data_IF_808570615312
#
_entry.id   IF_808570615312
#
_cell.length_a   1.000
_cell.length_b   1.000
_cell.length_c   1.000
_cell.angle_alpha   90.00
_cell.angle_beta   90.00
_cell.angle_gamma   90.00
#
_symmetry.space_group_name_H-M   'P 1'
#
loop_
_entity.id
_entity.type
_entity.pdbx_description
1 polymer ?
#
# COMPACT_ATOMS: atom_id res chain seq x y z
N UNK A 1 31.35 -9.31 24.91
CA UNK A 1 29.91 -8.24 24.82
C UNK A 1 30.28 -8.33 23.24
N UNK A 2 29.38 -7.87 22.25
CA UNK A 2 29.73 -7.88 20.89
C UNK A 2 28.45 -6.83 20.73
N UNK A 3 29.29 -5.47 20.81
CA UNK A 3 28.42 -4.47 20.39
C UNK A 3 27.65 -4.39 19.14
N UNK A 4 26.28 -3.73 18.78
CA UNK A 4 25.35 -4.39 17.93
C UNK A 4 24.90 -5.56 17.60
N UNK A 5 25.25 -6.43 18.37
CA UNK A 5 24.41 -8.04 18.31
C UNK A 5 23.47 -7.68 18.26
N UNK A 6 22.43 -8.29 17.32
CA UNK A 6 21.28 -8.62 17.52
C UNK A 6 20.65 -9.99 17.59
N UNK A 7 20.21 -10.23 18.74
CA UNK A 7 19.56 -11.41 19.29
C UNK A 7 18.21 -11.63 18.73
N UNK A 8 17.88 -12.76 17.29
CA UNK A 8 16.29 -12.87 17.18
C UNK A 8 16.17 -14.15 17.77
N UNK A 9 14.87 -14.59 17.72
CA UNK A 9 14.36 -16.42 17.74
C UNK A 9 14.92 -16.50 16.34
N UNK A 10 15.13 -18.07 16.78
CA UNK A 10 15.09 -18.75 15.75
C UNK A 10 14.04 -19.50 14.84
N UNK A 11 12.39 -19.22 14.96
CA UNK A 11 11.28 -19.58 14.84
C UNK A 11 11.47 -18.35 13.36
N UNK A 12 10.84 -18.76 11.99
CA UNK A 12 10.20 -18.10 11.02
C UNK A 12 9.27 -17.22 11.83
N UNK A 13 8.97 -16.11 10.74
CA UNK A 13 8.17 -14.57 11.33
C UNK A 13 6.59 -15.63 10.03
N UNK A 14 5.58 -15.88 10.07
CA UNK A 14 4.55 -15.73 8.77
C UNK A 14 4.32 -14.15 8.92
N UNK A 15 4.17 -14.22 7.39
CA UNK A 15 4.13 -12.86 7.15
C UNK A 15 2.54 -13.08 6.10
N UNK A 16 1.88 -11.80 6.26
CA UNK A 16 0.36 -11.98 5.60
C UNK A 16 -1.02 -13.01 5.82
N UNK A 17 -0.38 -13.02 7.13
CA UNK A 17 -1.75 -14.12 7.69
C UNK A 17 -2.69 -13.61 7.84
N UNK A 18 -3.52 -14.94 8.04
CA UNK A 18 -5.55 -14.22 7.98
C UNK A 18 -5.79 -13.63 6.64
N UNK A 19 -5.16 -13.65 5.52
CA UNK A 19 -5.69 -13.64 4.48
C UNK A 19 -5.44 -14.24 3.12
N UNK A 20 -6.75 -14.29 2.40
CA UNK A 20 -7.14 -15.02 1.14
C UNK A 20 -5.39 -14.86 0.62
N UNK A 21 -5.48 -16.65 -0.04
CA UNK A 21 -4.03 -16.32 -0.79
C UNK A 21 -4.45 -17.75 -1.86
N UNK A 22 -3.61 -17.11 -2.86
CA UNK A 22 -3.86 -17.87 -4.08
C UNK A 22 -2.87 -18.09 -5.16
N UNK A 23 -2.52 -19.32 -5.91
CA UNK A 23 -1.36 -19.79 -6.66
C UNK A 23 -1.78 -19.22 -8.32
N UNK A 24 -0.83 -18.82 -8.90
CA UNK A 24 -1.34 -18.15 -10.13
C UNK A 24 -0.44 -18.48 -11.16
N UNK A 25 -0.42 -19.10 -12.59
CA UNK A 25 0.50 -19.30 -13.32
C UNK A 25 0.93 -17.91 -14.06
N UNK A 26 2.37 -17.49 -14.16
CA UNK A 26 2.27 -16.27 -15.14
C UNK A 26 3.63 -16.43 -16.14
N UNK A 27 2.95 -16.00 -17.40
CA UNK A 27 4.03 -16.49 -18.32
C UNK A 27 4.62 -15.41 -19.41
N UNK A 28 5.84 -15.10 -19.64
CA UNK A 28 6.02 -13.32 -20.14
C UNK A 28 6.18 -14.00 -21.17
N UNK A 29 5.11 -13.72 -22.52
CA UNK A 29 4.92 -13.40 -23.78
C UNK A 29 5.79 -12.34 -24.31
N UNK A 30 6.47 -11.29 -23.10
CA UNK A 30 7.53 -10.63 -24.09
C UNK A 30 8.99 -11.13 -24.43
N UNK A 31 9.76 -9.75 -25.26
CA UNK A 31 11.19 -10.14 -25.62
C UNK A 31 12.10 -9.66 -24.45
N UNK A 32 12.02 -9.00 -22.93
CA UNK A 32 12.43 -8.48 -22.38
C UNK A 32 11.87 -8.96 -21.16
N UNK A 33 12.75 -9.24 -20.29
CA UNK A 33 12.53 -9.13 -18.92
C UNK A 33 11.78 -8.68 -17.93
N UNK A 34 10.81 -8.84 -17.14
CA UNK A 34 9.84 -8.33 -16.62
C UNK A 34 10.25 -8.52 -14.80
N UNK A 35 9.94 -7.64 -14.04
CA UNK A 35 10.07 -7.41 -12.47
C UNK A 35 8.68 -6.84 -12.47
N UNK A 36 8.25 -7.73 -11.49
CA UNK A 36 6.98 -7.33 -10.46
C UNK A 36 7.25 -6.97 -8.90
N UNK A 37 7.11 -5.75 -8.34
CA UNK A 37 6.93 -6.32 -7.13
C UNK A 37 5.92 -6.39 -5.96
N UNK A 38 6.75 -6.52 -4.38
CA UNK A 38 5.25 -7.25 -3.85
C UNK A 38 4.27 -6.61 -3.45
N UNK A 39 4.33 -5.33 -3.96
CA UNK A 39 2.89 -4.69 -3.89
C UNK A 39 2.19 -4.00 -4.84
N UNK A 40 2.87 -4.21 -5.85
CA UNK A 40 2.15 -4.04 -7.41
C UNK A 40 0.42 -4.95 -6.96
N UNK A 41 -0.29 -3.79 -7.49
CA UNK A 41 -1.78 -4.72 -7.86
C UNK A 41 -1.88 -5.59 -9.00
N UNK A 42 -1.51 -6.94 -8.87
CA UNK A 42 -1.10 -7.79 -9.56
C UNK A 42 -1.83 -7.91 -11.03
N UNK A 43 -3.14 -7.77 -11.50
CA UNK A 43 -3.84 -7.46 -12.55
C UNK A 43 -3.35 -5.97 -13.00
N UNK A 44 -2.37 -4.97 -12.46
CA UNK A 44 -2.01 -4.08 -13.38
C UNK A 44 -0.43 -4.35 -13.75
N UNK A 45 -0.19 -5.61 -13.59
CA UNK A 45 0.99 -6.09 -13.99
C UNK A 45 1.41 -5.73 -15.43
N UNK A 46 2.42 -5.47 -16.20
CA UNK A 46 2.97 -5.75 -17.58
C UNK A 46 1.48 -6.20 -18.60
N UNK A 47 1.62 -5.72 -19.49
CA UNK A 47 0.44 -6.08 -20.53
C UNK A 47 1.25 -7.58 -21.20
N UNK A 48 2.78 -7.41 -21.13
CA UNK A 48 3.28 -8.66 -22.12
C UNK A 48 3.33 -10.27 -20.91
N UNK A 49 3.12 -9.17 -19.49
CA UNK A 49 2.47 -11.15 -18.60
C UNK A 49 1.37 -11.18 -18.95
N UNK A 50 1.41 -12.83 -19.41
CA UNK A 50 0.10 -13.45 -19.63
C UNK A 50 -0.43 -14.72 -18.73
N UNK A 51 -2.08 -13.92 -18.16
CA UNK A 51 -1.96 -14.80 -16.75
C UNK A 51 -3.88 -14.48 -16.96
N UNK A 52 -4.24 -15.38 -15.41
CA UNK A 52 -5.75 -14.64 -15.32
C UNK A 52 -5.99 -13.22 -14.98
N UNK A 53 -6.10 -11.88 -15.37
CA UNK A 53 -6.08 -11.11 -14.80
C UNK A 53 -7.61 -10.93 -14.29
N UNK A 54 -8.55 -10.93 -14.34
CA UNK A 54 -9.91 -11.25 -13.34
C UNK A 54 -9.95 -11.72 -12.06
N UNK A 55 -9.05 -13.00 -12.02
CA UNK A 55 -8.77 -14.00 -10.88
C UNK A 55 -7.38 -13.00 -10.14
N UNK A 56 -6.49 -12.47 -10.61
CA UNK A 56 -5.58 -11.05 -10.05
C UNK A 56 -6.16 -9.97 -9.57
N UNK A 57 -7.32 -9.65 -9.79
CA UNK A 57 -7.89 -8.55 -8.99
C UNK A 57 -8.14 -8.28 -7.58
N UNK A 58 -7.84 -6.99 -6.77
CA UNK A 58 -7.61 -7.60 -5.52
C UNK A 58 -6.63 -7.73 -4.87
N UNK A 59 -5.83 -8.31 -5.81
CA UNK A 59 -4.31 -9.70 -5.16
C UNK A 59 -2.88 -8.36 -5.39
N UNK A 60 -1.76 -9.17 -4.82
CA UNK A 60 -0.50 -8.64 -4.90
C UNK A 60 0.69 -10.40 -4.55
N UNK A 61 1.38 -9.86 -5.11
CA UNK A 61 3.00 -11.08 -4.76
C UNK A 61 2.56 -11.36 -3.20
N UNK A 62 2.52 -12.48 -2.60
CA UNK A 62 2.81 -12.82 -1.57
C UNK A 62 3.94 -13.41 -1.38
N UNK A 63 4.83 -12.65 -1.04
CA UNK A 63 6.46 -12.35 -0.55
C UNK A 63 7.06 -11.13 -0.32
N UNK A 64 8.06 -11.33 0.65
CA UNK A 64 8.50 -9.75 1.49
C UNK A 64 8.45 -8.88 1.10
N UNK A 65 7.73 -7.92 1.73
CA UNK A 65 7.71 -6.43 1.58
C UNK A 65 8.73 -6.21 1.10
N UNK A 66 8.97 -5.14 0.50
CA UNK A 66 10.49 -4.29 -0.54
C UNK A 66 10.98 -5.78 -1.93
N UNK A 67 10.23 -6.84 -1.57
CA UNK A 67 11.16 -7.82 -2.80
C UNK A 67 10.47 -7.81 -4.11
N UNK A 68 10.56 -8.45 -5.43
CA UNK A 68 10.19 -8.48 -6.49
C UNK A 68 10.26 -10.35 -6.92
N UNK A 69 9.51 -10.76 -7.90
CA UNK A 69 9.55 -11.69 -8.90
C UNK A 69 10.07 -11.42 -9.77
N UNK A 70 11.36 -12.00 -10.84
CA UNK A 70 11.05 -11.64 -11.99
C UNK A 70 10.76 -12.56 -12.91
N UNK A 71 10.66 -12.54 -14.17
CA UNK A 71 10.20 -13.33 -15.53
C UNK A 71 10.99 -13.40 -16.82
N UNK A 72 11.78 -13.84 -16.78
CA UNK A 72 12.29 -13.85 -18.07
C UNK A 72 11.43 -14.55 -19.75
N UNK A 73 11.63 -13.69 -20.60
CA UNK A 73 11.03 -14.22 -21.64
C UNK A 73 10.84 -15.59 -22.23
N UNK A 74 9.70 -15.99 -22.30
CA UNK A 74 9.29 -17.27 -22.66
C UNK A 74 9.16 -18.35 -21.96
N UNK A 75 9.73 -18.01 -20.40
CA UNK A 75 9.45 -18.88 -19.52
C UNK A 75 8.03 -18.19 -18.08
N UNK A 76 7.18 -19.79 -18.33
CA UNK A 76 5.56 -20.01 -17.17
C UNK A 76 6.46 -20.46 -15.73
N UNK A 77 5.70 -19.52 -14.95
CA UNK A 77 6.55 -19.59 -13.69
C UNK A 77 4.81 -19.35 -12.59
N UNK A 78 4.96 -20.11 -11.89
CA UNK A 78 3.46 -20.35 -10.94
C UNK A 78 4.08 -19.07 -9.59
N UNK A 79 3.32 -18.33 -9.10
CA UNK A 79 3.53 -17.15 -8.24
C UNK A 79 2.16 -17.59 -7.08
N UNK A 80 2.58 -17.09 -5.47
CA UNK A 80 1.47 -17.18 -5.04
C UNK A 80 1.26 -15.66 -4.51
N UNK A 81 -0.23 -15.39 -4.65
CA UNK A 81 -0.90 -13.94 -4.31
C UNK A 81 -1.74 -14.10 -3.15
N UNK A 82 -1.36 -13.03 -2.74
CA UNK A 82 -2.52 -12.69 -1.32
C UNK A 82 -3.33 -11.29 -1.68
N UNK A 83 -4.38 -11.54 -0.87
CA UNK A 83 -5.35 -10.34 -1.28
C UNK A 83 -4.48 -9.11 -0.41
N UNK A 84 -4.94 -7.77 -1.03
CA UNK A 84 -4.91 -6.14 -0.70
C UNK A 84 -5.46 -5.94 0.52
N UNK A 85 -5.42 -5.53 1.37
CA UNK A 85 -5.52 -5.08 3.21
C UNK A 85 -5.77 -3.85 3.01
N UNK A 86 -6.24 -3.44 4.14
CA UNK A 86 -6.53 -1.99 4.52
C UNK A 86 -8.16 -1.61 3.70
N UNK A 87 -8.57 -0.59 2.93
CA UNK A 87 -9.52 0.18 2.44
C UNK A 87 -9.79 -0.91 0.57
N UNK A 88 -8.78 -1.90 -0.01
CA UNK A 88 -8.24 -2.52 -1.12
C UNK A 88 -8.71 -1.79 -1.95
N UNK A 89 -8.72 0.10 -1.91
CA UNK A 89 -8.64 1.07 -2.96
C UNK A 89 -7.06 0.65 -4.18
N UNK A 90 -6.93 0.97 -5.04
CA UNK A 90 -6.00 0.70 -6.31
C UNK A 90 -5.87 2.30 -6.69
N UNK A 91 -5.46 3.18 -6.69
CA UNK A 91 -5.35 4.50 -7.11
C UNK A 91 -4.19 4.17 -8.08
N UNK A 92 -5.22 4.11 -9.58
CA UNK A 92 -4.32 3.77 -10.66
C UNK A 92 -3.03 3.87 -10.69
N UNK A 93 -2.68 2.76 -11.34
CA UNK A 93 -1.07 2.34 -11.58
C UNK A 93 -0.80 2.15 -12.95
N UNK A 94 -2.22 1.81 -13.95
CA UNK A 94 -2.01 2.19 -15.20
C UNK A 94 -3.05 2.88 -15.58
N UNK A 95 -3.32 3.71 -16.70
CA UNK A 95 -4.27 3.95 -17.51
C UNK A 95 -5.31 3.28 -17.60
N UNK A 96 -6.24 3.29 -17.40
CA UNK A 96 -7.36 2.10 -17.96
C UNK A 96 -8.68 3.44 -18.34
N UNK A 97 -9.01 2.77 -19.49
CA UNK A 97 -10.53 2.94 -20.17
C UNK A 97 -11.49 2.58 -19.28
N UNK A 98 -11.76 1.72 -18.02
CA UNK A 98 -12.56 1.70 -17.17
C UNK A 98 -12.06 1.26 -15.96
N UNK A 99 -12.83 1.57 -14.70
CA UNK A 99 -13.08 1.54 -13.50
C UNK A 99 -12.70 -0.17 -13.31
N UNK A 100 -12.13 -0.69 -12.28
CA UNK A 100 -12.32 -2.45 -11.67
C UNK A 100 -13.42 -2.14 -10.72
N UNK A 101 -14.29 -3.02 -11.06
CA UNK A 101 -15.41 -3.22 -10.15
C UNK A 101 -14.56 -3.49 -8.64
N UNK A 102 -15.71 -2.90 -7.36
CA UNK A 102 -15.37 -3.09 -6.56
C UNK A 102 -13.91 -2.43 -5.98
N UNK A 103 -13.22 -1.56 -7.33
CA UNK A 103 -12.33 -0.63 -6.50
C UNK A 103 -12.49 0.95 -7.28
N UNK A 104 -13.80 1.38 -7.65
CA UNK A 104 -13.82 2.71 -7.54
C UNK A 104 -13.18 3.31 -7.73
N UNK A 105 -12.45 4.24 -8.39
CA UNK A 105 -11.68 5.78 -7.95
C UNK A 105 -12.73 7.03 -7.55
N UNK A 106 -13.17 7.24 -6.56
CA UNK A 106 -13.79 7.93 -6.29
C UNK A 106 -13.28 9.16 -6.87
N UNK A 107 -12.26 9.40 -6.92
CA UNK A 107 -11.25 10.82 -6.97
C UNK A 107 -11.42 10.90 -8.77
N UNK A 108 -11.68 11.94 -9.13
CA UNK A 108 -11.34 12.09 -10.84
C UNK A 108 -9.43 12.70 -10.41
N UNK A 109 -9.05 11.83 -11.39
CA UNK A 109 -7.60 11.91 -11.45
C UNK A 109 -7.11 13.75 -11.67
N UNK A 110 -6.73 14.43 -10.45
CA UNK A 110 -6.42 15.75 -10.45
C UNK A 110 -5.20 15.86 -11.55
N UNK A 111 -5.57 16.89 -12.75
CA UNK A 111 -4.54 17.04 -14.08
C UNK A 111 -3.33 18.11 -13.12
N UNK A 112 -2.42 17.27 -13.46
CA UNK A 112 -0.92 17.45 -12.48
C UNK A 112 -0.96 18.64 -13.95
N UNK A 113 -0.94 19.93 -13.60
CA UNK A 113 -0.61 21.22 -13.95
C UNK A 113 1.41 21.76 -13.34
N UNK A 114 2.36 21.87 -14.07
CA UNK A 114 3.67 22.47 -13.62
C UNK A 114 3.57 23.75 -13.20
N UNK A 115 4.15 23.40 -12.35
CA UNK A 115 3.53 25.15 -11.29
C UNK A 115 4.53 26.50 -12.27
N UNK A 116 3.48 27.32 -12.49
CA UNK A 116 3.74 28.58 -13.43
C UNK A 116 3.46 28.42 -14.83
N UNK A 117 2.34 27.34 -14.94
CA UNK A 117 1.77 27.16 -16.48
C UNK A 117 0.89 28.80 -16.42
N UNK A 118 1.14 29.54 -17.75
CA UNK A 118 0.61 30.66 -17.96
C UNK A 118 -0.87 30.14 -18.05
N UNK A 119 -1.82 31.25 -17.49
CA UNK A 119 -3.44 31.04 -16.81
C UNK A 119 -4.14 29.73 -16.52
N UNK A 120 -3.26 29.40 -15.64
CA UNK A 120 -3.31 28.21 -14.76
C UNK A 120 -3.65 28.71 -13.17
N UNK A 121 -5.08 28.65 -13.06
CA UNK A 121 -5.17 29.24 -11.19
C UNK A 121 -4.78 27.63 -10.61
N UNK A 122 -3.80 27.31 -9.41
CA UNK A 122 -3.25 26.49 -8.93
C UNK A 122 -4.31 26.70 -7.10
N UNK A 123 -4.92 26.11 -6.90
CA UNK A 123 -5.44 25.43 -5.81
C UNK A 123 -4.27 25.89 -4.56
N UNK A 124 -4.80 26.90 -3.82
CA UNK A 124 -3.79 26.97 -2.37
C UNK A 124 -4.12 25.48 -2.09
N UNK A 125 -3.29 24.97 -1.45
CA UNK A 125 -3.41 23.70 -0.66
C UNK A 125 -4.03 23.89 0.76
N UNK A 126 -4.67 23.24 1.24
CA UNK A 126 -5.39 23.47 2.62
C UNK A 126 -4.16 23.85 3.40
N UNK A 127 -4.12 24.52 4.50
CA UNK A 127 -2.92 25.08 5.12
C UNK A 127 -3.02 23.89 6.41
N UNK A 128 -2.07 22.52 6.45
CA UNK A 128 -1.87 21.81 7.39
C UNK A 128 -2.20 22.90 8.53
N UNK A 129 -3.91 21.97 9.27
CA UNK A 129 -4.49 22.18 10.57
C UNK A 129 -3.40 21.96 11.84
N UNK A 130 -2.44 23.12 12.48
CA UNK A 130 -1.28 23.53 13.25
C UNK A 130 -1.31 21.50 14.10
N UNK A 131 -0.51 20.88 13.86
CA UNK A 131 -0.60 19.67 14.93
C UNK A 131 0.77 20.78 16.08
N UNK A 132 -0.38 20.44 17.15
CA UNK A 132 0.89 21.18 18.08
C UNK A 132 1.62 19.60 18.95
N UNK A 133 3.15 19.76 18.41
CA UNK A 133 4.08 19.30 18.72
C UNK A 133 4.13 19.21 20.03
N UNK A 134 3.59 18.41 21.15
CA UNK A 134 4.07 18.29 22.41
C UNK A 134 5.41 18.17 22.22
N UNK A 135 5.89 18.67 22.79
CA UNK A 135 7.76 18.77 23.03
C UNK A 135 7.92 18.02 24.38
N UNK A 136 8.58 16.95 24.66
CA UNK A 136 8.24 15.93 25.96
C UNK A 136 8.78 17.08 27.57
N UNK A 137 9.65 18.17 27.05
CA UNK A 137 9.88 19.11 28.39
C UNK A 137 8.50 20.35 28.69
N UNK A 138 7.42 20.44 28.10
CA UNK A 138 6.59 21.31 28.83
C UNK A 138 5.79 20.64 29.75
N UNK A 139 5.40 21.26 30.80
CA UNK A 139 4.92 20.89 32.25
C UNK A 139 3.21 21.09 31.57
N UNK A 140 2.83 20.32 32.24
CA UNK A 140 1.04 19.67 31.90
C UNK A 140 0.58 21.38 32.65
N UNK A 141 -0.80 21.41 31.54
CA UNK A 141 -1.49 22.72 31.77
C UNK A 141 -2.38 22.22 33.20
N UNK A 142 -2.73 23.30 34.05
CA UNK A 142 -3.23 23.52 35.09
C UNK A 142 -4.87 23.30 34.61
N UNK A 143 -5.60 22.85 33.78
CA UNK A 143 -6.91 22.55 33.24
C UNK A 143 -7.12 21.22 33.03
N UNK A 144 -6.04 20.27 33.11
CA UNK A 144 -6.45 18.25 33.27
C UNK A 144 -7.29 18.14 34.61
N UNK A 145 -7.17 19.25 35.78
CA UNK A 145 -7.80 18.95 37.28
C UNK A 145 -8.91 19.07 37.63
N UNK A 146 -10.31 18.92 36.94
CA UNK A 146 -11.70 19.37 36.97
C UNK A 146 -12.71 18.16 36.34
N UNK A 147 -13.08 17.44 37.28
CA UNK A 147 -14.75 16.80 36.88
C UNK A 147 -14.20 15.47 36.87
N UNK A 148 -14.69 14.53 37.40
CA UNK A 148 -16.34 14.54 37.99
C UNK A 148 -16.17 13.17 39.30
N UNK A 149 -16.80 13.18 40.63
CA UNK A 149 -18.10 12.80 41.02
C UNK A 149 -18.27 12.32 42.22
N UNK A 150 -18.56 13.17 43.39
CA UNK A 150 -19.64 13.41 44.06
C UNK A 150 -20.09 11.56 44.93
N UNK A 151 -19.98 12.03 46.13
CA UNK A 151 -21.48 11.35 47.46
C UNK A 151 -21.94 10.13 46.63
N UNK A 152 -22.39 9.22 47.80
CA UNK A 152 -22.07 9.08 48.92
C UNK A 152 -22.73 7.71 49.54
N UNK A 153 -23.63 7.28 50.93
CA UNK A 153 -23.30 7.69 52.05
C UNK A 153 -23.00 6.86 53.35
N UNK A 154 -22.96 7.30 54.45
CA UNK A 154 -23.52 6.31 55.82
C UNK A 154 -22.93 4.94 55.87
#
# INVERSE_FOLDING_TARGET
MIPGEIRTRPEPLEMNSGRERKPLVVVNGGDRPIQVGSHLHFSDANPALQFDREAAVGFRLDIPAGTSVRFEPGVSRTVDLVALGGRRHVPGLQLRDRPLEGHAVEREPRRVVPFGTPNTESEKPPRAMGMHIRISDDAPDAADVTGESEEEPS
#
